data_IF_375743064705
#
_entry.id   IF_375743064705
#
_cell.length_a   1.000
_cell.length_b   1.000
_cell.length_c   1.000
_cell.angle_alpha   90.00
_cell.angle_beta   90.00
_cell.angle_gamma   90.00
#
_symmetry.space_group_name_H-M   'P 1'
#
loop_
_entity.id
_entity.type
_entity.pdbx_description
1 polymer ?
#
# COMPACT_ATOMS: atom_id res chain seq x y z
N UNK A 1 -7.53 11.64 -7.41
CA UNK A 1 -8.52 12.41 -7.67
C UNK A 1 -8.67 12.58 -9.10
N UNK A 2 -9.14 11.61 -9.57
CA UNK A 2 -9.35 11.26 -11.17
C UNK A 2 -10.79 11.05 -11.58
N UNK A 3 -11.56 11.07 -10.84
CA UNK A 3 -13.07 10.91 -11.02
C UNK A 3 -14.30 11.25 -11.78
N UNK A 4 -14.15 12.85 -11.26
CA UNK A 4 -15.05 14.10 -11.51
C UNK A 4 -15.30 14.27 -12.87
N UNK A 5 -14.64 13.95 -13.87
CA UNK A 5 -14.44 14.66 -15.19
C UNK A 5 -15.36 14.13 -16.34
N UNK A 6 -16.02 13.11 -16.18
CA UNK A 6 -16.61 12.37 -17.03
C UNK A 6 -18.30 12.21 -17.60
N UNK A 7 -19.14 13.13 -15.96
CA UNK A 7 -20.42 13.32 -16.26
C UNK A 7 -21.14 14.51 -16.72
N UNK A 8 -20.02 15.56 -17.24
CA UNK A 8 -20.65 16.93 -17.59
C UNK A 8 -20.80 16.78 -18.78
N UNK A 9 -20.32 16.10 -19.77
CA UNK A 9 -20.21 16.35 -20.95
C UNK A 9 -22.08 15.81 -21.95
N UNK A 10 -22.20 14.89 -21.21
CA UNK A 10 -23.51 13.73 -21.85
C UNK A 10 -24.41 14.85 -21.47
N UNK A 11 -24.82 16.07 -20.81
CA UNK A 11 -26.24 16.66 -20.48
C UNK A 11 -26.12 17.31 -21.91
N UNK A 12 -25.07 17.63 -22.78
CA UNK A 12 -24.73 19.08 -23.52
C UNK A 12 -25.71 18.54 -24.88
N UNK A 13 -25.19 17.51 -25.49
CA UNK A 13 -25.70 16.51 -26.41
C UNK A 13 -26.65 16.16 -27.35
N UNK A 14 -27.49 16.01 -25.79
CA UNK A 14 -29.53 15.93 -25.71
C UNK A 14 -29.94 16.92 -25.74
N UNK A 15 -29.40 17.98 -25.50
CA UNK A 15 -30.40 19.27 -25.90
C UNK A 15 -30.34 19.93 -27.01
N UNK A 16 -29.26 19.23 -27.77
CA UNK A 16 -28.98 20.02 -29.14
C UNK A 16 -30.07 19.06 -30.46
N UNK A 17 -30.31 18.16 -29.92
CA UNK A 17 -31.26 17.17 -31.18
C UNK A 17 -32.79 17.87 -30.37
N UNK A 18 -33.17 17.69 -29.87
CA UNK A 18 -34.30 18.21 -29.93
C UNK A 18 -35.33 19.14 -30.38
N UNK A 19 -33.88 20.57 -30.34
CA UNK A 19 -34.35 21.94 -30.96
C UNK A 19 -34.24 21.78 -32.67
N UNK A 20 -34.04 20.64 -33.07
CA UNK A 20 -33.70 20.53 -34.69
C UNK A 20 -35.05 19.88 -35.32
N UNK A 21 -35.49 19.16 -34.43
CA UNK A 21 -36.62 18.57 -35.20
C UNK A 21 -38.28 19.12 -35.55
N UNK A 22 -38.24 20.69 -35.06
CA UNK A 22 -39.49 21.39 -35.03
C UNK A 22 -39.67 22.21 -36.14
N UNK A 23 -38.71 22.26 -37.36
CA UNK A 23 -39.36 23.25 -38.62
C UNK A 23 -39.25 22.57 -39.73
N UNK A 24 -40.12 21.81 -39.77
CA UNK A 24 -40.41 21.14 -41.21
C UNK A 24 -42.12 20.12 -40.86
N UNK A 25 -43.01 20.89 -40.34
CA UNK A 25 -44.23 20.19 -40.52
C UNK A 25 -44.88 21.30 -41.77
N UNK A 26 -45.22 20.03 -43.06
CA UNK A 26 -46.34 20.32 -44.02
C UNK A 26 -47.86 20.72 -43.38
N UNK A 27 -48.18 21.76 -43.66
CA UNK A 27 -49.54 21.65 -44.05
C UNK A 27 -50.89 20.76 -44.71
N UNK A 28 -51.35 19.53 -44.03
CA UNK A 28 -52.23 19.00 -44.94
C UNK A 28 -53.05 18.75 -44.37
N UNK A 29 -53.98 19.31 -44.42
CA UNK A 29 -55.99 19.11 -43.68
C UNK A 29 -56.40 18.18 -44.89
N UNK A 30 -56.47 16.94 -44.03
CA UNK A 30 -57.77 15.97 -44.68
C UNK A 30 -57.43 14.73 -43.38
N UNK A 31 -58.28 15.24 -42.12
CA UNK A 31 -59.01 14.07 -41.29
C UNK A 31 -60.56 13.30 -42.41
N UNK A 32 -60.32 12.31 -42.99
CA UNK A 32 -60.99 11.81 -43.30
C UNK A 32 -61.35 10.65 -42.40
N UNK A 33 -62.64 10.45 -41.81
CA UNK A 33 -63.03 9.61 -41.25
C UNK A 33 -62.30 8.22 -40.70
N UNK A 34 -61.71 7.90 -40.13
CA UNK A 34 -60.73 6.71 -39.17
C UNK A 34 -62.35 5.93 -38.89
N UNK A 35 -62.43 4.39 -39.09
CA UNK A 35 -63.57 3.57 -38.85
C UNK A 35 -63.32 2.98 -37.63
N UNK A 36 -64.54 3.22 -36.92
CA UNK A 36 -64.95 3.01 -35.40
C UNK A 36 -64.60 1.96 -34.34
N UNK A 37 -64.29 0.80 -35.70
CA UNK A 37 -63.47 -0.36 -34.80
C UNK A 37 -61.96 -0.28 -34.50
N UNK A 38 -61.45 0.92 -35.26
CA UNK A 38 -59.99 1.46 -35.21
C UNK A 38 -59.50 1.98 -33.98
N UNK A 39 -60.76 2.65 -33.37
CA UNK A 39 -60.65 2.97 -32.06
C UNK A 39 -60.33 2.25 -30.70
N UNK A 40 -61.06 1.45 -30.55
CA UNK A 40 -61.07 0.93 -29.29
C UNK A 40 -60.01 -0.35 -29.50
N UNK A 41 -59.89 -0.80 -30.24
CA UNK A 41 -58.39 -1.81 -30.49
C UNK A 41 -57.07 -0.45 -29.97
N UNK A 42 -57.50 0.89 -30.24
CA UNK A 42 -56.12 1.75 -29.55
C UNK A 42 -56.60 2.37 -28.63
N UNK A 43 -57.61 2.07 -27.69
CA UNK A 43 -57.21 2.29 -26.28
C UNK A 43 -57.28 0.88 -25.29
N UNK A 44 -57.42 -0.05 -25.67
CA UNK A 44 -56.79 -1.13 -25.07
C UNK A 44 -55.16 -1.36 -24.96
N UNK A 45 -54.89 -1.10 -26.29
CA UNK A 45 -53.00 -0.31 -26.40
C UNK A 45 -52.92 0.29 -25.65
N UNK A 46 -53.28 1.27 -25.33
CA UNK A 46 -52.75 2.30 -24.52
C UNK A 46 -53.24 1.87 -23.00
N UNK A 47 -53.71 1.28 -22.42
CA UNK A 47 -54.25 0.65 -21.56
C UNK A 47 -52.82 -0.33 -20.96
N UNK A 48 -52.85 -1.19 -22.04
CA UNK A 48 -51.32 -2.14 -21.96
C UNK A 48 -50.05 -1.45 -21.66
N UNK A 49 -50.01 -0.60 -22.36
CA UNK A 49 -48.89 0.44 -22.06
C UNK A 49 -48.91 1.31 -21.43
N UNK A 50 -49.35 1.96 -20.28
CA UNK A 50 -49.79 2.42 -19.04
C UNK A 50 -49.49 1.25 -18.22
N UNK A 51 -49.87 0.27 -18.44
CA UNK A 51 -49.53 -0.57 -17.17
C UNK A 51 -48.23 -1.38 -17.14
N UNK A 52 -47.71 -1.53 -18.24
CA UNK A 52 -46.02 -1.64 -18.48
C UNK A 52 -44.84 -0.26 -18.02
N UNK A 53 -45.50 0.75 -18.02
CA UNK A 53 -44.76 1.72 -17.84
C UNK A 53 -44.98 1.75 -16.10
N UNK A 54 -46.18 1.48 -15.45
CA UNK A 54 -46.27 1.56 -14.38
C UNK A 54 -45.00 0.23 -13.82
N UNK A 55 -45.33 -1.02 -14.61
CA UNK A 55 -44.33 -2.10 -14.18
C UNK A 55 -42.38 -1.37 -14.02
N UNK A 56 -42.36 -0.59 -14.95
CA UNK A 56 -41.40 -0.55 -15.70
C UNK A 56 -40.36 0.48 -14.55
N UNK A 57 -41.35 1.24 -14.13
CA UNK A 57 -41.28 2.89 -13.01
C UNK A 57 -40.82 1.91 -11.88
N UNK A 58 -41.79 0.71 -11.42
CA UNK A 58 -41.73 -0.12 -10.34
C UNK A 58 -40.62 -0.83 -10.13
N UNK A 59 -39.71 -1.42 -10.99
CA UNK A 59 -38.31 -2.12 -11.11
C UNK A 59 -37.57 -1.13 -11.19
N UNK A 60 -37.37 0.06 -11.64
CA UNK A 60 -36.58 0.86 -11.88
C UNK A 60 -36.10 1.69 -9.82
N UNK A 61 -37.37 2.01 -9.50
CA UNK A 61 -36.98 2.47 -7.75
C UNK A 61 -36.62 0.70 -7.16
N UNK A 62 -36.38 0.22 -7.52
CA UNK A 62 -36.10 -1.30 -6.61
C UNK A 62 -34.46 -1.82 -7.01
N UNK A 63 -34.21 -0.88 -8.31
CA UNK A 63 -32.94 -1.01 -8.71
C UNK A 63 -32.60 -0.14 -8.19
N UNK A 64 -33.07 0.92 -8.08
CA UNK A 64 -31.95 2.31 -7.44
C UNK A 64 -31.83 1.95 -5.99
N UNK A 65 -33.25 1.41 -5.01
CA UNK A 65 -32.36 1.18 -3.65
C UNK A 65 -31.50 -0.05 -3.63
N UNK A 66 -31.74 -0.82 -4.17
CA UNK A 66 -30.69 -2.05 -4.61
C UNK A 66 -29.23 -1.98 -5.08
N UNK A 67 -29.08 -0.59 -5.77
CA UNK A 67 -27.85 0.00 -5.96
C UNK A 67 -26.90 0.98 -4.80
N UNK A 68 -28.14 1.43 -4.01
CA UNK A 68 -27.86 2.45 -3.31
C UNK A 68 -27.16 1.11 -1.61
N UNK A 69 -28.13 0.04 -1.62
CA UNK A 69 -27.74 -1.05 -0.65
C UNK A 69 -26.46 -1.33 -0.90
N UNK A 70 -26.13 -1.80 -2.23
CA UNK A 70 -24.96 -2.53 -2.64
C UNK A 70 -23.52 -1.34 -2.58
N UNK A 71 -23.85 -0.04 -3.03
CA UNK A 71 -22.90 0.96 -2.83
C UNK A 71 -22.07 1.25 -1.33
N UNK A 72 -23.56 0.88 -0.60
CA UNK A 72 -22.74 0.98 1.29
C UNK A 72 -22.11 -0.23 1.28
N UNK A 73 -22.57 -1.21 0.70
CA UNK A 73 -21.41 -2.54 1.24
C UNK A 73 -19.95 -2.80 0.72
N UNK A 74 -20.15 -2.15 -0.35
CA UNK A 74 -18.90 -1.81 -1.03
C UNK A 74 -17.92 -0.71 -0.60
N UNK A 75 -18.15 0.40 0.33
CA UNK A 75 -17.43 0.97 0.83
C UNK A 75 -17.67 0.50 2.64
N UNK A 76 -18.15 0.10 2.92
CA UNK A 76 -18.24 -0.72 4.39
C UNK A 76 -16.66 -2.07 4.22
N UNK A 77 -16.70 -2.65 2.84
CA UNK A 77 -15.56 -3.89 2.51
C UNK A 77 -14.55 -3.35 2.15
N UNK A 78 -14.35 -2.46 1.46
CA UNK A 78 -13.30 -1.58 1.18
C UNK A 78 -12.57 -0.85 2.46
N UNK A 79 -13.41 0.05 3.46
CA UNK A 79 -12.94 0.18 4.77
C UNK A 79 -12.13 -1.23 5.78
N UNK A 80 -13.09 -2.33 5.83
CA UNK A 80 -12.01 -3.48 6.80
C UNK A 80 -11.27 -3.94 5.99
N UNK A 81 -10.56 -3.79 4.44
CA UNK A 81 -9.57 -3.75 4.17
C UNK A 81 -8.57 -2.82 4.09
N UNK A 82 -9.04 -1.68 3.80
CA UNK A 82 -8.07 -0.77 4.01
C UNK A 82 -7.09 -0.47 5.67
N UNK A 83 -8.16 -1.05 6.46
CA UNK A 83 -7.55 -1.02 7.62
C UNK A 83 -6.36 -2.40 7.71
N UNK A 84 -7.22 -3.89 7.20
CA UNK A 84 -6.16 -4.59 7.86
C UNK A 84 -4.66 -4.29 6.90
N UNK A 85 -4.68 -3.69 5.77
CA UNK A 85 -3.46 -3.71 4.87
C UNK A 85 -2.39 -2.77 5.51
N UNK A 86 -3.13 -1.48 5.97
CA UNK A 86 -2.32 -0.38 7.22
C UNK A 86 -1.50 -1.17 8.51
N UNK A 87 -2.39 -2.21 9.66
CA UNK A 87 -1.60 -2.83 10.15
C UNK A 87 -0.72 -3.86 9.58
N UNK A 88 -1.05 -4.40 8.52
CA UNK A 88 0.21 -5.67 7.86
C UNK A 88 1.58 -4.90 7.58
N UNK A 89 1.28 -3.19 6.68
CA UNK A 89 2.32 -2.52 7.21
C UNK A 89 3.49 -2.33 7.94
N UNK A 90 2.41 -1.53 8.99
CA UNK A 90 3.20 -1.72 10.21
C UNK A 90 3.79 -2.53 11.01
N UNK A 91 3.70 -3.99 11.01
CA UNK A 91 4.03 -5.08 11.11
C UNK A 91 5.19 -5.41 10.51
N UNK A 92 5.10 -4.86 9.32
CA UNK A 92 6.42 -5.66 8.37
C UNK A 92 7.39 -4.78 8.42
N UNK A 93 6.94 -3.02 8.26
CA UNK A 93 7.94 -2.41 8.51
C UNK A 93 8.90 -2.39 9.95
N UNK A 94 8.23 -2.96 11.14
CA UNK A 94 8.26 -3.06 12.58
C UNK A 94 9.41 -4.43 12.43
N UNK A 95 9.22 -5.42 11.61
CA UNK A 95 9.46 -6.67 11.38
C UNK A 95 11.20 -6.65 10.78
N UNK A 96 11.32 -5.51 9.65
CA UNK A 96 12.48 -5.09 9.10
C UNK A 96 13.49 -4.20 9.75
N UNK A 97 12.69 -3.52 10.62
CA UNK A 97 13.66 -2.84 11.58
C UNK A 97 14.10 -3.24 12.94
N UNK A 98 13.70 -4.68 13.41
CA UNK A 98 13.82 -5.12 14.08
C UNK A 98 15.19 -6.28 13.52
N UNK A 99 14.56 -6.71 12.61
CA UNK A 99 15.74 -7.66 11.67
C UNK A 99 16.99 -6.99 11.37
N UNK A 100 17.04 -5.54 10.94
CA UNK A 100 18.27 -4.67 10.65
C UNK A 100 19.05 -4.13 11.98
N UNK A 101 18.05 -4.19 13.08
CA UNK A 101 19.38 -4.12 14.56
C UNK A 101 19.62 -5.40 15.00
N UNK A 102 18.81 -6.48 15.01
CA UNK A 102 19.54 -8.04 15.13
C UNK A 102 20.93 -8.48 14.11
N UNK A 103 20.66 -8.05 13.35
CA UNK A 103 21.82 -8.09 12.16
C UNK A 103 22.82 -7.39 12.33
N UNK A 104 22.66 -5.87 12.76
CA UNK A 104 23.75 -4.93 13.26
C UNK A 104 25.39 -5.27 14.80
N UNK A 105 23.74 -5.81 15.57
CA UNK A 105 24.26 -6.51 16.72
C UNK A 105 25.16 -7.65 16.61
N UNK A 106 24.91 -8.67 15.55
CA UNK A 106 25.31 -9.80 15.64
C UNK A 106 26.71 -9.32 14.69
N UNK A 107 26.65 -8.57 13.23
CA UNK A 107 28.08 -8.45 13.14
C UNK A 107 28.64 -7.57 14.50
N UNK A 108 28.65 -7.01 15.44
CA UNK A 108 29.42 -6.07 16.44
C UNK A 108 29.87 -7.08 17.50
N UNK A 109 28.76 -8.45 17.39
CA UNK A 109 29.49 -9.65 18.54
C UNK A 109 30.69 -10.80 17.68
N UNK A 110 30.20 -10.45 16.23
CA UNK A 110 30.81 -11.41 15.57
C UNK A 110 32.49 -10.73 15.62
N UNK A 111 32.61 -9.19 15.08
CA UNK A 111 33.89 -8.69 15.51
C UNK A 111 34.54 -8.71 16.88
N UNK A 112 33.65 -8.80 17.91
CA UNK A 112 34.09 -8.79 19.23
C UNK A 112 34.87 -10.19 19.61
N UNK A 113 34.25 -11.51 18.99
CA UNK A 113 35.02 -12.44 19.14
C UNK A 113 35.51 -12.65 18.33
N UNK A 114 35.74 -12.49 17.10
CA UNK A 114 37.28 -12.72 16.68
C UNK A 114 38.52 -11.95 17.23
N UNK A 115 38.24 -11.04 17.65
CA UNK A 115 39.25 -9.91 18.50
C UNK A 115 39.41 -10.99 19.41
N UNK A 116 38.96 -11.78 20.38
CA UNK A 116 38.69 -12.01 21.50
C UNK A 116 39.72 -13.36 21.42
N UNK A 117 38.86 -13.98 20.21
CA UNK A 117 40.21 -15.15 19.60
C UNK A 117 41.53 -14.96 19.46
N UNK A 118 41.71 -14.05 18.51
CA UNK A 118 43.14 -13.75 18.06
C UNK A 118 43.93 -12.74 19.44
N UNK A 119 43.20 -12.43 20.53
CA UNK A 119 43.89 -11.98 21.34
C UNK A 119 44.37 -13.69 22.36
N UNK A 120 43.31 -14.21 22.23
CA UNK A 120 43.71 -15.40 23.62
C UNK A 120 45.02 -16.45 22.35
N UNK A 121 44.90 -16.75 21.44
CA UNK A 121 45.68 -17.39 20.60
C UNK A 121 47.28 -17.13 20.26
N UNK A 122 47.31 -15.62 20.38
CA UNK A 122 48.51 -14.87 20.49
C UNK A 122 49.37 -14.34 21.92
N UNK A 123 48.40 -14.45 22.78
CA UNK A 123 48.83 -13.78 24.20
C UNK A 123 48.96 -12.32 24.48
N UNK A 124 47.78 -11.49 23.38
CA UNK A 124 47.71 -10.19 23.84
C UNK A 124 46.87 -9.83 24.95
N UNK A 125 48.18 -8.67 25.51
CA UNK A 125 46.65 -8.12 27.14
C UNK A 125 45.93 -7.18 26.53
N UNK A 126 45.09 -6.85 27.52
CA UNK A 126 43.82 -5.63 27.48
C UNK A 126 44.45 -4.59 27.17
N UNK A 127 44.42 -3.50 26.11
CA UNK A 127 45.04 -2.08 25.81
C UNK A 127 46.06 -2.37 25.16
N UNK A 128 46.35 -3.83 24.67
CA UNK A 128 47.31 -3.83 23.34
C UNK A 128 46.91 -3.68 22.08
N UNK A 129 47.32 -2.72 21.17
CA UNK A 129 47.13 -2.22 19.93
C UNK A 129 46.84 -3.30 18.89
N UNK A 130 45.34 -3.30 18.42
CA UNK A 130 44.86 -4.39 17.67
C UNK A 130 45.11 -3.44 16.07
N UNK A 131 45.72 -4.69 15.02
CA UNK A 131 46.18 -4.63 13.80
C UNK A 131 44.81 -5.25 13.02
N UNK A 132 44.31 -4.97 12.08
CA UNK A 132 42.41 -4.75 12.06
C UNK A 132 42.78 -5.71 10.71
N UNK A 133 44.16 -5.91 9.69
CA UNK A 133 44.44 -6.59 8.71
C UNK A 133 44.71 -8.31 9.45
N UNK A 134 45.36 -8.72 10.68
CA UNK A 134 44.68 -9.76 10.98
C UNK A 134 43.64 -10.13 11.98
N UNK A 135 42.74 -9.27 11.51
CA UNK A 135 41.44 -9.49 12.03
C UNK A 135 40.23 -9.95 11.00
N UNK A 136 40.49 -8.84 10.20
CA UNK A 136 39.89 -8.45 8.92
C UNK A 136 40.23 -8.44 7.40
N UNK A 137 39.69 -9.72 7.12
CA UNK A 137 40.94 -9.76 5.41
C UNK A 137 41.04 -11.24 4.63
N UNK A 138 41.14 -11.32 3.57
CA UNK A 138 41.78 -12.79 3.12
C UNK A 138 42.18 -13.44 3.88
N UNK A 139 41.67 -14.66 4.32
CA UNK A 139 42.21 -15.44 5.88
C UNK A 139 42.60 -15.26 6.61
N UNK A 140 41.88 -13.93 7.34
CA UNK A 140 41.54 -13.16 9.06
C UNK A 140 40.09 -14.18 8.98
N UNK A 141 39.89 -14.23 10.70
CA UNK A 141 39.04 -14.34 11.24
C UNK A 141 37.52 -13.97 10.73
N UNK A 142 38.02 -12.96 10.15
CA UNK A 142 36.33 -12.26 9.19
C UNK A 142 37.32 -12.17 7.49
N UNK A 143 36.27 -12.64 6.79
CA UNK A 143 36.94 -12.32 5.68
C UNK A 143 36.86 -10.80 4.87
N UNK A 144 35.88 -10.75 5.15
CA UNK A 144 35.10 -9.41 4.80
C UNK A 144 34.93 -8.06 6.11
N UNK A 145 34.96 -7.34 5.58
CA UNK A 145 34.52 -5.88 6.86
C UNK A 145 33.43 -5.86 6.86
N UNK A 146 32.20 -6.89 7.79
CA UNK A 146 30.92 -6.18 7.60
C UNK A 146 30.30 -4.57 7.21
N UNK A 147 28.96 -4.83 6.90
CA UNK A 147 28.30 -3.31 6.77
C UNK A 147 26.70 -3.02 7.63
N UNK A 148 26.70 -2.00 8.23
CA UNK A 148 25.43 -2.46 8.85
C UNK A 148 24.57 -2.49 8.24
N UNK A 149 23.29 -3.26 8.60
CA UNK A 149 22.13 -3.23 7.38
C UNK A 149 21.41 -1.83 6.76
N UNK A 150 21.69 -1.03 7.69
CA UNK A 150 21.08 0.52 7.05
C UNK A 150 22.18 1.58 6.36
N UNK A 151 23.09 0.87 6.43
CA UNK A 151 24.50 1.65 5.66
C UNK A 151 25.01 1.89 6.71
N UNK A 152 26.76 2.15 6.13
CA UNK A 152 27.98 2.79 7.09
C UNK A 152 28.86 1.65 7.69
N UNK A 153 29.74 2.23 8.08
CA UNK A 153 31.22 1.34 8.52
C UNK A 153 30.91 1.50 9.97
N UNK A 154 31.37 0.33 10.45
CA UNK A 154 31.71 0.34 11.75
C UNK A 154 32.80 1.46 12.69
N UNK A 155 32.63 1.54 13.29
CA UNK A 155 33.85 2.46 14.10
C UNK A 155 34.37 1.73 15.41
N UNK A 156 35.63 1.53 14.78
CA UNK A 156 36.36 0.02 15.35
C UNK A 156 37.27 1.02 16.27
N UNK A 157 37.49 0.22 17.59
CA UNK A 157 38.33 0.66 18.79
C UNK A 157 39.88 -0.19 18.03
N UNK A 158 40.80 0.79 18.64
CA UNK A 158 42.23 0.89 18.49
C UNK A 158 43.08 0.06 19.47
N UNK A 159 42.11 -0.61 20.22
CA UNK A 159 42.96 -1.17 21.57
C UNK A 159 42.16 -2.95 21.85
N UNK A 160 42.89 -4.07 22.24
CA UNK A 160 42.13 -4.97 22.81
C UNK A 160 41.12 -4.42 23.96
N UNK A 161 39.78 -4.60 24.00
CA UNK A 161 39.07 -3.93 24.96
C UNK A 161 39.22 -4.81 26.52
N UNK A 162 38.49 -4.16 27.32
CA UNK A 162 38.35 -5.10 28.84
C UNK A 162 37.17 -5.58 28.41
N UNK A 163 36.66 -6.80 29.56
CA UNK A 163 35.78 -7.07 29.40
C UNK A 163 34.41 -6.35 29.62
N UNK A 164 33.82 -6.97 28.90
CA UNK A 164 32.57 -6.01 29.13
C UNK A 164 32.16 -4.98 28.01
N UNK A 165 32.98 -4.47 27.58
CA UNK A 165 33.14 -3.57 26.39
C UNK A 165 33.06 -4.26 25.47
N UNK A 166 32.32 -3.43 23.92
CA UNK A 166 32.03 -3.92 22.74
C UNK A 166 34.05 -3.68 22.20
N UNK A 167 34.42 -3.78 21.08
CA UNK A 167 35.28 -3.70 20.31
C UNK A 167 35.19 -2.54 19.25
N UNK A 168 34.16 -2.45 18.82
CA UNK A 168 33.00 -1.72 17.83
C UNK A 168 31.83 -0.92 17.89
N UNK A 169 31.60 -0.13 17.42
CA UNK A 169 30.28 0.33 17.65
C UNK A 169 29.56 0.88 16.49
N UNK A 170 28.20 0.45 16.53
CA UNK A 170 27.86 1.33 15.00
C UNK A 170 27.23 2.37 14.99
N UNK A 171 27.47 3.79 13.51
CA UNK A 171 27.38 5.06 13.25
C UNK A 171 26.04 5.16 13.70
N UNK A 172 24.76 4.47 13.40
CA UNK A 172 23.21 4.67 13.84
C UNK A 172 23.10 4.13 15.24
N UNK A 173 23.99 3.90 16.33
CA UNK A 173 23.59 3.34 17.52
C UNK A 173 22.52 4.34 18.27
N UNK A 174 22.51 5.60 18.40
CA UNK A 174 21.47 6.19 18.71
C UNK A 174 20.33 6.55 18.07
N UNK A 175 20.01 6.68 16.51
CA UNK A 175 19.00 6.76 15.59
C UNK A 175 18.18 5.43 15.58
N UNK A 176 19.03 4.33 15.65
CA UNK A 176 18.36 3.59 15.24
C UNK A 176 18.33 2.14 16.41
N UNK A 177 18.73 2.45 17.46
CA UNK A 177 18.82 1.61 18.41
C UNK A 177 20.00 0.06 18.47
N UNK A 178 20.93 0.69 17.83
CA UNK A 178 22.09 -0.68 16.90
C UNK A 178 22.91 -0.80 18.44
N UNK A 179 23.10 -0.32 19.26
CA UNK A 179 23.77 -0.57 20.81
C UNK A 179 23.14 -1.70 20.67
N UNK A 180 24.00 -3.11 21.62
CA UNK A 180 23.56 -3.86 21.85
C UNK A 180 23.22 -3.62 23.45
N UNK A 181 22.15 -4.18 23.87
CA UNK A 181 21.73 -3.80 25.36
C UNK A 181 22.57 -3.98 26.53
N UNK A 182 23.42 -4.97 26.86
CA UNK A 182 24.44 -5.51 27.01
C UNK A 182 25.13 -6.44 26.66
N UNK A 183 26.54 -5.68 27.12
CA UNK A 183 27.79 -5.78 26.61
C UNK A 183 28.48 -6.60 28.06
N UNK A 184 28.16 -7.02 29.02
CA UNK A 184 28.74 -7.34 30.21
C UNK A 184 29.30 -9.21 29.94
N UNK A 185 28.94 -9.77 29.12
CA UNK A 185 29.18 -11.71 28.72
C UNK A 185 29.89 -11.37 27.78
N UNK A 186 30.62 -10.30 26.95
CA UNK A 186 31.51 -10.04 26.15
C UNK A 186 33.04 -10.07 26.24
#
# INVERSE_FOLDING_TARGET
MVGASLFSTMKYQVSLIIAALFVALPSCQKQDQAPAAQKEDHREQIKQLETELAKAQSQLKKLEAKNEELTKRIIEKEAEASTLTKVMQIGAKKYAQGADRAGCILNIRNLHQAVRAHQNLHGFNIGDKITWSDIIGPEAYIEKMPVCPMGGDYVLGTTFPQIGKAVAHCPHEKEHKHAPDSTDGW
#
